data_IF_252832291511
#
_entry.id   IF_252832291511
#
_cell.length_a   1.000
_cell.length_b   1.000
_cell.length_c   1.000
_cell.angle_alpha   90.00
_cell.angle_beta   90.00
_cell.angle_gamma   90.00
#
_symmetry.space_group_name_H-M   'P 1'
#
loop_
_entity.id
_entity.type
_entity.pdbx_description
1 polymer ?
#
# COMPACT_ATOMS: atom_id res chain seq x y z
N UNK A 1 13.63 -4.00 17.67
CA UNK A 1 12.76 -2.69 17.14
C UNK A 1 11.83 -3.73 17.01
N UNK A 2 10.66 -3.91 17.70
CA UNK A 2 9.75 -4.86 17.04
C UNK A 2 8.24 -4.18 17.83
N UNK A 3 8.08 -2.84 17.29
CA UNK A 3 6.93 -2.00 17.62
C UNK A 3 5.67 -2.83 17.27
N UNK A 4 5.37 -3.23 16.32
CA UNK A 4 4.07 -4.48 16.18
C UNK A 4 3.84 -5.26 17.01
N UNK A 5 4.54 -5.78 17.58
CA UNK A 5 4.14 -7.14 18.31
C UNK A 5 3.80 -6.16 19.53
N UNK A 6 4.59 -5.63 20.14
CA UNK A 6 4.79 -4.58 21.29
C UNK A 6 3.16 -3.93 21.65
N UNK A 7 2.43 -3.50 20.56
CA UNK A 7 0.92 -3.28 20.75
C UNK A 7 0.57 -4.41 20.48
N UNK A 8 0.35 -5.29 20.08
CA UNK A 8 -0.66 -6.12 20.10
C UNK A 8 -0.32 -7.18 21.44
N UNK A 9 0.96 -7.21 22.01
CA UNK A 9 0.96 -7.51 23.62
C UNK A 9 0.33 -6.53 24.67
N UNK A 10 0.36 -5.02 24.50
CA UNK A 10 -0.04 -4.53 25.34
C UNK A 10 -1.43 -3.64 25.21
N UNK A 11 -2.18 -4.53 23.67
CA UNK A 11 -3.60 -4.44 23.68
C UNK A 11 -4.34 -5.94 24.52
N UNK A 12 -3.60 -6.10 23.51
CA UNK A 12 -5.02 -8.12 24.52
C UNK A 12 -4.59 -8.30 25.19
N UNK A 13 -3.07 -8.55 25.62
CA UNK A 13 -2.98 -9.37 27.14
C UNK A 13 -2.68 -8.55 27.97
N UNK A 14 -2.27 -7.03 28.16
CA UNK A 14 -2.36 -6.26 29.30
C UNK A 14 -3.41 -5.00 29.13
N UNK A 15 -4.40 -5.34 28.26
CA UNK A 15 -5.66 -4.33 28.37
C UNK A 15 -6.02 -3.01 28.18
N UNK A 16 -4.23 -2.50 27.66
CA UNK A 16 -4.34 -1.31 27.61
C UNK A 16 -5.09 -0.29 26.35
N UNK A 17 -5.49 0.69 26.46
CA UNK A 17 -6.09 1.63 25.71
C UNK A 17 -5.30 2.18 24.51
N UNK A 18 -5.29 2.39 23.58
CA UNK A 18 -4.87 2.86 22.03
C UNK A 18 -3.99 3.98 22.61
N UNK A 19 -4.89 4.82 23.68
CA UNK A 19 -4.10 6.19 23.80
C UNK A 19 -2.98 5.51 25.30
N UNK A 20 -3.18 4.97 25.72
CA UNK A 20 -2.01 4.30 26.61
C UNK A 20 -0.58 4.10 25.92
N UNK A 21 -0.82 2.60 25.03
CA UNK A 21 0.36 2.27 24.24
C UNK A 21 0.99 3.59 23.33
N UNK A 22 0.09 4.20 22.42
CA UNK A 22 0.54 5.31 21.77
C UNK A 22 1.75 6.29 22.99
N UNK A 23 1.31 6.11 24.10
CA UNK A 23 1.57 7.25 24.93
C UNK A 23 3.64 6.65 25.31
N UNK A 24 3.39 5.86 25.87
CA UNK A 24 4.02 4.69 25.95
C UNK A 24 4.94 4.14 25.32
N UNK A 25 4.76 3.86 24.20
CA UNK A 25 5.40 3.36 23.00
C UNK A 25 6.51 4.74 22.04
N UNK A 26 5.88 5.78 22.48
CA UNK A 26 5.77 7.04 21.41
C UNK A 26 5.00 6.87 19.80
N UNK A 27 4.82 6.22 19.54
CA UNK A 27 4.37 5.81 18.27
C UNK A 27 2.61 6.52 18.31
N UNK A 28 2.69 7.05 17.04
CA UNK A 28 1.30 7.55 16.47
C UNK A 28 -0.32 6.44 16.81
N UNK A 29 -1.26 6.93 17.19
CA UNK A 29 -2.17 6.64 17.57
C UNK A 29 -3.20 5.98 16.24
N UNK A 30 -2.75 5.92 15.50
CA UNK A 30 -3.44 6.14 14.30
C UNK A 30 -2.59 4.13 13.39
N UNK A 31 -1.02 4.09 13.93
CA UNK A 31 -0.75 3.47 13.77
C UNK A 31 -0.77 2.30 14.67
N UNK A 32 -1.10 2.57 16.17
CA UNK A 32 -1.65 1.85 16.74
C UNK A 32 -3.02 1.19 16.67
N UNK A 33 -3.92 1.82 16.27
CA UNK A 33 -5.27 1.15 15.66
C UNK A 33 -5.01 0.59 14.59
N UNK A 34 -3.65 0.68 13.33
CA UNK A 34 -3.68 0.00 12.17
C UNK A 34 -3.65 -1.31 12.71
N UNK A 35 -2.51 -1.06 13.92
CA UNK A 35 -2.13 -2.94 14.01
C UNK A 35 -2.79 -4.10 14.90
N UNK A 36 -3.40 -3.25 15.86
CA UNK A 36 -4.69 -3.88 16.38
C UNK A 36 -5.98 -4.33 15.75
N UNK A 37 -6.15 -3.56 14.67
CA UNK A 37 -7.07 -3.92 13.86
C UNK A 37 -7.15 -5.29 12.71
N UNK A 38 -5.38 -5.06 12.21
CA UNK A 38 -5.07 -6.18 11.31
C UNK A 38 -5.08 -7.57 12.10
N UNK A 39 -4.39 -7.48 13.69
CA UNK A 39 -4.78 -8.59 14.27
C UNK A 39 -5.85 -8.83 14.71
N UNK A 40 -6.82 -8.42 15.07
CA UNK A 40 -8.27 -8.78 14.94
C UNK A 40 -9.01 -9.46 13.95
N UNK A 41 -8.72 -8.55 12.48
CA UNK A 41 -8.85 -9.81 11.65
C UNK A 41 -8.44 -10.81 11.14
N UNK A 42 -7.13 -10.73 11.40
CA UNK A 42 -6.75 -12.58 11.47
C UNK A 42 -6.72 -13.19 12.34
N UNK A 43 -7.31 -13.15 14.00
CA UNK A 43 -8.05 -13.71 14.53
C UNK A 43 -9.17 -13.95 14.28
N UNK A 44 -9.92 -13.24 14.14
CA UNK A 44 -11.15 -13.35 13.12
C UNK A 44 -11.32 -14.74 11.70
N UNK A 45 -10.13 -14.53 11.10
CA UNK A 45 -10.68 -15.42 10.00
C UNK A 45 -9.79 -16.79 10.35
N UNK A 46 -9.80 -17.29 11.73
CA UNK A 46 -9.90 -18.04 12.48
C UNK A 46 -8.34 -18.73 12.85
N UNK A 47 -7.53 -17.94 12.77
CA UNK A 47 -5.99 -18.47 13.14
C UNK A 47 -6.04 -18.13 14.93
N UNK A 48 -4.46 -19.28 14.81
CA UNK A 48 -4.27 -19.48 16.13
C UNK A 48 -3.68 -17.80 17.06
N UNK A 49 -4.04 -17.69 18.12
CA UNK A 49 -3.57 -16.28 18.53
C UNK A 49 -1.70 -16.23 18.68
N UNK A 50 -0.78 -17.22 19.33
CA UNK A 50 0.14 -17.31 18.90
C UNK A 50 0.73 -17.88 17.56
N UNK A 51 -0.23 -18.01 16.39
CA UNK A 51 0.21 -18.31 15.17
C UNK A 51 0.07 -16.57 14.13
N UNK A 52 -0.96 -15.87 15.05
CA UNK A 52 -0.94 -14.57 14.58
C UNK A 52 0.07 -13.74 15.29
N UNK A 53 0.59 -13.93 16.35
CA UNK A 53 1.69 -13.45 16.99
C UNK A 53 2.80 -13.24 16.21
N UNK A 54 3.35 -14.66 15.85
CA UNK A 54 4.51 -15.41 15.30
C UNK A 54 4.52 -14.18 13.90
N UNK A 55 3.28 -14.53 13.40
CA UNK A 55 3.32 -13.69 11.83
C UNK A 55 3.73 -12.07 11.68
N UNK A 56 3.16 -11.13 13.11
CA UNK A 56 3.89 -10.20 13.24
C UNK A 56 4.89 -9.89 14.00
N UNK A 57 6.26 -11.17 14.11
CA UNK A 57 7.24 -11.38 14.31
C UNK A 57 7.85 -11.60 13.15
N UNK A 58 7.69 -12.15 12.35
CA UNK A 58 8.19 -12.68 11.04
C UNK A 58 7.72 -11.59 9.48
N UNK A 59 6.81 -11.03 9.94
CA UNK A 59 6.23 -9.68 8.40
C UNK A 59 6.84 -8.54 9.12
N UNK A 60 7.57 -8.01 8.05
CA UNK A 60 7.98 -6.80 8.00
C UNK A 60 6.96 -5.85 7.57
N UNK A 61 6.48 -4.44 8.02
CA UNK A 61 5.10 -3.55 8.15
C UNK A 61 5.34 -3.05 6.34
N UNK A 62 4.07 -3.52 5.63
CA UNK A 62 4.54 -2.99 4.42
C UNK A 62 3.64 -1.81 4.13
N UNK A 63 4.23 -0.43 3.50
CA UNK A 63 3.66 0.76 2.84
C UNK A 63 2.45 0.26 1.78
N UNK A 64 1.05 0.57 2.21
CA UNK A 64 0.45 0.83 1.19
C UNK A 64 0.53 1.81 0.54
N UNK A 65 0.87 1.11 -1.00
CA UNK A 65 0.97 2.43 -1.80
C UNK A 65 -0.38 3.09 -2.36
N UNK A 66 -0.62 4.23 -2.62
CA UNK A 66 -2.04 5.09 -3.11
C UNK A 66 -2.45 3.90 -4.21
N UNK A 67 -4.31 3.65 -3.67
CA UNK A 67 -5.07 3.09 -4.32
C UNK A 67 -5.62 3.79 -4.94
N UNK A 68 -5.41 4.80 -6.28
CA UNK A 68 -6.17 5.78 -6.82
C UNK A 68 -5.83 5.86 -8.34
N UNK A 69 -7.00 6.35 -8.91
CA UNK A 69 -6.95 6.55 -10.44
C UNK A 69 -6.07 7.67 -10.37
N UNK A 70 -5.34 7.63 -11.73
CA UNK A 70 -3.90 8.63 -11.93
C UNK A 70 -4.75 10.13 -11.99
N UNK A 71 -4.35 10.96 -10.82
CA UNK A 71 -5.16 12.90 -10.87
C UNK A 71 -4.77 13.22 -12.24
N UNK A 72 -4.17 12.81 -13.52
CA UNK A 72 -3.23 13.59 -14.49
C UNK A 72 -4.22 12.70 -15.60
N UNK A 73 -4.48 11.40 -15.46
CA UNK A 73 -5.13 10.77 -16.57
C UNK A 73 -6.77 11.18 -16.81
N UNK A 74 -7.47 12.17 -17.59
CA UNK A 74 -8.20 12.30 -17.92
C UNK A 74 -9.00 11.83 -19.08
N UNK A 75 -9.74 11.72 -19.71
CA UNK A 75 -10.31 11.25 -20.78
C UNK A 75 -10.15 11.68 -21.86
N UNK A 76 -9.71 13.13 -22.05
CA UNK A 76 -9.17 13.82 -23.29
C UNK A 76 -7.61 13.37 -23.27
N UNK A 77 -6.88 13.43 -22.24
CA UNK A 77 -5.72 12.68 -21.95
C UNK A 77 -5.25 11.49 -22.56
N UNK A 78 -6.39 10.32 -22.65
CA UNK A 78 -6.08 9.39 -22.55
C UNK A 78 -6.44 9.07 -24.19
N UNK A 79 -7.62 9.81 -24.67
CA UNK A 79 -7.57 9.98 -26.24
C UNK A 79 -6.52 10.86 -26.89
N UNK A 80 -5.70 11.55 -26.35
CA UNK A 80 -4.53 12.06 -27.18
C UNK A 80 -3.62 10.96 -26.85
N UNK A 81 -3.43 10.13 -26.01
CA UNK A 81 -2.23 9.48 -25.95
C UNK A 81 -2.83 8.39 -27.04
N UNK A 82 -4.11 8.20 -27.63
CA UNK A 82 -4.59 6.80 -28.12
C UNK A 82 -4.20 7.19 -29.70
N UNK A 83 -4.47 8.30 -29.74
CA UNK A 83 -4.25 8.99 -31.09
C UNK A 83 -2.85 9.11 -31.74
N UNK A 84 -1.95 9.67 -30.97
CA UNK A 84 -0.50 10.17 -31.00
C UNK A 84 -0.52 8.09 -30.97
N UNK A 85 -0.70 7.03 -30.44
CA UNK A 85 -0.58 5.78 -30.45
C UNK A 85 -0.22 5.15 -31.90
N UNK A 86 -2.34 5.81 -32.01
CA UNK A 86 -2.27 5.12 -33.41
C UNK A 86 -2.06 5.19 -34.83
N UNK A 87 -1.26 6.52 -34.87
CA UNK A 87 -0.36 7.48 -36.00
C UNK A 87 0.73 6.59 -35.84
N UNK A 88 1.42 6.31 -34.53
CA UNK A 88 3.15 5.82 -34.58
C UNK A 88 2.61 4.28 -35.33
N UNK A 89 1.67 4.03 -34.71
CA UNK A 89 1.13 2.34 -35.37
C UNK A 89 1.24 2.14 -36.86
N UNK A 90 0.74 3.41 -37.93
CA UNK A 90 0.70 3.85 -39.10
C UNK A 90 1.86 3.77 -39.83
N UNK A 91 2.68 4.82 -38.95
CA UNK A 91 4.24 5.06 -39.39
C UNK A 91 4.76 4.36 -39.59
N UNK A 92 5.07 2.92 -38.16
CA UNK A 92 5.40 2.30 -37.98
C UNK A 92 5.10 0.89 -38.94
N UNK A 93 4.08 0.64 -39.77
CA UNK A 93 3.75 0.27 -40.84
C UNK A 93 4.40 0.28 -42.21
N UNK A 94 4.17 1.93 -42.09
CA UNK A 94 4.99 2.44 -43.55
C UNK A 94 6.64 2.77 -43.24
N UNK A 95 7.03 2.16 -42.27
CA UNK A 95 8.47 2.08 -42.49
C UNK A 95 9.16 3.32 -41.83
N UNK A 96 8.31 4.69 -41.72
CA UNK A 96 8.84 6.22 -41.51
C UNK A 96 9.14 6.25 -39.98
N UNK A 97 9.03 5.00 -39.08
CA UNK A 97 9.09 5.16 -37.95
C UNK A 97 10.52 6.01 -37.08
N UNK A 98 11.48 5.85 -37.76
CA UNK A 98 12.89 7.01 -37.18
C UNK A 98 12.59 7.87 -37.75
N UNK A 99 11.30 8.76 -38.57
CA UNK A 99 11.78 10.57 -38.98
C UNK A 99 11.30 11.18 -37.97
N UNK A 100 10.36 10.76 -37.13
CA UNK A 100 10.12 11.40 -35.95
C UNK A 100 10.27 11.25 -34.95
N UNK A 101 11.31 10.29 -34.35
CA UNK A 101 11.78 10.20 -33.03
C UNK A 101 13.35 11.27 -32.71
N UNK A 102 13.57 12.36 -33.77
CA UNK A 102 14.37 12.90 -33.93
C UNK A 102 13.84 14.31 -33.79
N UNK A 103 13.08 14.65 -33.53
CA UNK A 103 12.24 15.51 -33.89
C UNK A 103 11.79 16.27 -32.22
N UNK A 104 12.92 16.18 -31.49
CA UNK A 104 12.94 16.72 -30.24
C UNK A 104 14.26 17.89 -29.76
#
# INVERSE_FOLDING_TARGET
MYTKQEIVIKSHREGKSQRAISRELGISRKTVKKYIVEFEDRLASGSSTQDVISGFLSEAPVYNGKRGSKLKLTEEVQRAIDEVLASNEEKKAAGAWKADAQKV
#
